data_IF_914891468708
#
_entry.id   IF_914891468708
#
_cell.length_a   1.000
_cell.length_b   1.000
_cell.length_c   1.000
_cell.angle_alpha   90.00
_cell.angle_beta   90.00
_cell.angle_gamma   90.00
#
_symmetry.space_group_name_H-M   'P 1'
#
loop_
_entity.id
_entity.type
_entity.pdbx_description
1 polymer ?
#
# COMPACT_ATOMS: atom_id res chain seq x y z
N UNK A 1 -37.18 -16.43 24.91
CA UNK A 1 -36.17 -17.00 23.84
C UNK A 1 -35.28 -15.56 23.83
N UNK A 2 -34.61 -15.84 24.82
CA UNK A 2 -33.11 -14.82 24.73
C UNK A 2 -32.19 -14.62 23.40
N UNK A 3 -32.77 -13.64 22.70
CA UNK A 3 -31.76 -13.39 21.65
C UNK A 3 -30.52 -12.95 22.08
N UNK A 4 -29.14 -14.55 22.18
CA UNK A 4 -27.74 -14.12 22.52
C UNK A 4 -27.42 -12.65 21.25
N UNK A 5 -27.27 -11.72 21.64
CA UNK A 5 -26.54 -11.33 20.41
C UNK A 5 -24.64 -11.23 20.52
N UNK A 6 -24.59 -11.94 20.10
CA UNK A 6 -22.94 -12.22 19.96
C UNK A 6 -22.69 -11.11 19.11
N UNK A 7 -21.69 -10.18 19.88
CA UNK A 7 -20.89 -8.85 19.76
C UNK A 7 -19.78 -9.61 18.77
N UNK A 8 -19.38 -9.25 17.52
CA UNK A 8 -18.04 -10.01 17.05
C UNK A 8 -16.84 -9.73 17.85
N UNK A 9 -16.47 -10.61 18.15
CA UNK A 9 -14.86 -10.15 18.77
C UNK A 9 -13.92 -9.46 18.14
N UNK A 10 -12.84 -8.86 18.55
CA UNK A 10 -12.05 -7.95 17.09
C UNK A 10 -11.14 -8.74 16.80
N UNK A 11 -11.08 -8.21 15.29
CA UNK A 11 -9.70 -9.56 14.83
C UNK A 11 -8.56 -9.45 15.81
N UNK A 12 -8.22 -10.50 16.17
CA UNK A 12 -6.63 -10.28 16.21
C UNK A 12 -5.73 -10.29 15.23
N UNK A 13 -4.64 -9.47 15.94
CA UNK A 13 -3.55 -8.80 14.80
C UNK A 13 -2.94 -9.96 14.66
N UNK A 14 -2.22 -9.36 12.80
CA UNK A 14 -1.45 -10.50 11.75
C UNK A 14 -0.38 -10.74 11.97
N UNK A 15 0.21 -10.52 13.37
CA UNK A 15 1.48 -10.84 13.80
C UNK A 15 1.08 -12.94 14.48
N UNK A 16 -0.15 -13.00 14.12
CA UNK A 16 -0.38 -14.41 14.69
C UNK A 16 -0.95 -15.25 13.17
N UNK A 17 -0.07 -15.15 12.19
CA UNK A 17 -0.02 -16.37 11.03
C UNK A 17 0.95 -16.82 11.90
N UNK A 18 0.89 -18.15 12.55
CA UNK A 18 1.70 -19.20 13.25
C UNK A 18 3.12 -19.09 13.59
N UNK A 19 3.57 -19.11 12.03
CA UNK A 19 4.93 -19.69 11.66
C UNK A 19 5.28 -19.25 10.62
N UNK A 20 6.51 -19.61 10.21
CA UNK A 20 6.95 -18.52 8.96
C UNK A 20 6.64 -19.69 8.12
N UNK A 21 6.75 -21.16 8.03
CA UNK A 21 5.90 -21.52 6.67
C UNK A 21 4.41 -21.38 6.43
N UNK A 22 3.55 -20.80 7.32
CA UNK A 22 1.92 -20.45 6.88
C UNK A 22 2.05 -19.23 6.11
N UNK A 23 3.21 -18.07 6.85
CA UNK A 23 3.27 -16.62 6.07
C UNK A 23 3.85 -16.95 4.91
N UNK A 24 4.77 -17.88 3.95
CA UNK A 24 5.36 -18.24 2.68
C UNK A 24 4.05 -18.80 2.73
N UNK A 25 3.60 -19.75 2.38
CA UNK A 25 2.39 -20.59 1.58
C UNK A 25 1.62 -19.79 1.26
N UNK A 26 1.17 -18.68 2.73
CA UNK A 26 -0.15 -17.79 2.71
C UNK A 26 0.16 -16.84 1.73
N UNK A 27 1.05 -16.06 1.34
CA UNK A 27 0.85 -15.55 0.30
C UNK A 27 1.62 -15.89 -0.88
N UNK A 28 2.15 -16.94 -0.93
CA UNK A 28 2.36 -17.81 -2.27
C UNK A 28 1.13 -17.89 -2.79
N UNK A 29 0.12 -18.07 -1.96
CA UNK A 29 -1.81 -18.52 -2.48
C UNK A 29 -2.18 -17.20 -3.06
N UNK A 30 -2.03 -16.58 -1.95
CA UNK A 30 -2.98 -15.43 -2.35
C UNK A 30 -2.37 -14.36 -3.41
N UNK A 31 -0.83 -14.33 -3.43
CA UNK A 31 -0.05 -13.54 -4.17
C UNK A 31 -0.11 -14.56 -6.19
N UNK A 32 -0.19 -15.89 -5.84
CA UNK A 32 0.56 -16.54 -7.01
C UNK A 32 1.28 -17.12 -7.28
N UNK A 33 2.44 -16.26 -7.12
CA UNK A 33 4.14 -16.68 -7.37
C UNK A 33 5.07 -15.75 -6.14
N UNK A 34 5.41 -16.51 -5.37
CA UNK A 34 6.70 -15.89 -4.11
C UNK A 34 7.84 -15.55 -4.73
N UNK A 35 8.47 -14.36 -4.92
CA UNK A 35 9.88 -14.34 -5.71
C UNK A 35 11.16 -14.98 -4.44
N UNK A 36 12.41 -15.68 -5.24
CA UNK A 36 13.03 -16.07 -4.71
C UNK A 36 14.12 -15.31 -3.43
N UNK A 37 14.22 -13.90 -4.11
CA UNK A 37 14.89 -13.06 -3.40
C UNK A 37 14.11 -12.06 -2.13
N UNK A 38 12.93 -12.98 -2.06
CA UNK A 38 12.19 -11.94 -0.95
C UNK A 38 11.58 -12.76 0.29
N UNK A 39 12.69 -13.82 0.83
CA UNK A 39 12.47 -13.83 2.03
C UNK A 39 12.73 -13.70 3.28
N UNK A 40 13.83 -12.31 3.03
CA UNK A 40 14.06 -11.67 4.35
C UNK A 40 13.15 -10.98 4.73
N UNK A 41 12.06 -10.28 4.06
CA UNK A 41 11.01 -9.52 3.98
C UNK A 41 9.79 -10.96 4.92
N UNK A 42 10.35 -11.58 5.18
CA UNK A 42 9.35 -12.86 6.00
C UNK A 42 9.41 -12.82 7.13
N UNK A 43 11.15 -12.32 7.18
CA UNK A 43 12.15 -12.53 8.61
C UNK A 43 12.48 -14.40 8.50
N UNK A 44 12.52 -14.90 7.38
CA UNK A 44 13.52 -15.52 7.10
C UNK A 44 14.78 -15.82 6.42
N UNK A 45 15.72 -16.72 7.65
CA UNK A 45 17.03 -16.56 7.14
C UNK A 45 17.14 -17.18 5.71
N UNK A 46 18.45 -17.30 5.10
CA UNK A 46 18.68 -17.84 4.23
C UNK A 46 18.81 -19.54 4.27
N UNK A 47 19.70 -19.83 5.53
CA UNK A 47 19.65 -21.18 5.67
C UNK A 47 18.48 -21.74 5.89
N UNK A 48 17.55 -21.11 6.78
CA UNK A 48 15.87 -21.93 7.15
C UNK A 48 15.06 -21.55 5.80
N UNK A 49 15.04 -20.43 4.97
CA UNK A 49 14.92 -20.49 3.40
C UNK A 49 14.67 -21.91 2.47
N UNK A 50 16.56 -22.43 2.86
CA UNK A 50 16.76 -23.75 1.94
C UNK A 50 16.03 -24.56 2.22
N UNK A 51 16.52 -24.89 3.66
CA UNK A 51 15.61 -25.88 4.74
C UNK A 51 13.96 -25.96 4.08
N UNK A 52 13.17 -24.78 4.54
CA UNK A 52 11.89 -24.47 4.40
C UNK A 52 11.29 -25.41 2.95
N UNK A 53 12.13 -24.99 1.77
CA UNK A 53 12.02 -25.08 0.33
C UNK A 53 12.34 -26.27 -0.07
N UNK A 54 13.11 -27.31 0.64
CA UNK A 54 13.11 -28.41 0.72
C UNK A 54 12.11 -29.23 0.70
N UNK A 55 11.77 -29.13 2.36
CA UNK A 55 10.73 -30.04 2.91
C UNK A 55 9.38 -29.55 1.99
N UNK A 56 9.25 -28.59 1.77
CA UNK A 56 7.70 -28.29 0.72
C UNK A 56 7.65 -28.72 -0.38
N UNK A 57 9.05 -28.95 -0.80
CA UNK A 57 9.12 -29.53 -2.62
C UNK A 57 9.09 -31.14 -2.49
N UNK A 58 9.64 -32.24 -0.82
CA UNK A 58 9.22 -33.23 -1.06
C UNK A 58 8.11 -33.84 -0.74
N UNK A 59 7.05 -32.97 0.42
CA UNK A 59 5.41 -32.46 0.45
C UNK A 59 4.80 -32.60 -0.58
N UNK A 60 5.29 -32.04 -1.86
CA UNK A 60 4.79 -31.67 -2.81
C UNK A 60 3.97 -30.54 -3.28
N UNK A 61 4.35 -29.81 -2.06
CA UNK A 61 3.43 -28.46 -2.21
C UNK A 61 3.71 -27.24 -3.10
N UNK A 62 5.09 -27.05 -2.86
CA UNK A 62 5.53 -26.05 -3.30
C UNK A 62 6.32 -26.65 -4.99
N UNK A 63 6.07 -25.62 -5.86
CA UNK A 63 7.55 -26.14 -7.10
C UNK A 63 8.47 -24.56 -7.42
N UNK A 64 9.71 -24.83 -8.02
CA UNK A 64 10.26 -23.47 -8.37
C UNK A 64 9.48 -23.49 -10.34
N UNK A 65 9.24 -21.75 -10.37
CA UNK A 65 9.55 -21.73 -11.79
C UNK A 65 10.57 -20.85 -11.73
N UNK A 66 11.81 -20.96 -13.19
CA UNK A 66 13.03 -20.03 -13.57
C UNK A 66 12.78 -19.85 -15.02
N UNK A 67 12.37 -18.84 -15.41
CA UNK A 67 12.09 -18.14 -16.94
C UNK A 67 12.47 -16.66 -17.00
N UNK A 68 13.40 -16.19 -17.78
CA UNK A 68 13.83 -14.78 -18.15
C UNK A 68 14.10 -13.94 -17.19
N UNK A 69 14.69 -14.47 -16.00
CA UNK A 69 15.82 -13.94 -14.88
C UNK A 69 14.64 -13.91 -13.75
N UNK A 70 13.37 -14.17 -13.47
CA UNK A 70 12.88 -14.69 -13.08
C UNK A 70 12.67 -15.44 -12.03
N UNK A 71 12.96 -16.08 -10.70
CA UNK A 71 12.77 -17.09 -10.25
C UNK A 71 11.85 -16.61 -9.16
N UNK A 72 10.78 -17.77 -9.15
CA UNK A 72 9.51 -17.83 -7.86
C UNK A 72 9.41 -19.25 -7.58
N UNK A 73 8.38 -19.13 -6.34
CA UNK A 73 7.79 -20.15 -5.87
C UNK A 73 6.51 -20.15 -6.03
N UNK A 74 5.97 -21.38 -6.56
CA UNK A 74 4.35 -21.48 -6.81
C UNK A 74 3.88 -22.71 -6.13
N UNK A 75 2.73 -22.74 -5.66
CA UNK A 75 1.95 -23.87 -5.69
C UNK A 75 1.64 -24.89 -6.69
N UNK A 76 1.84 -26.01 -6.26
CA UNK A 76 1.37 -27.33 -6.96
C UNK A 76 -0.22 -27.18 -6.20
N UNK A 77 -1.27 -28.28 -7.78
CA UNK A 77 -2.48 -28.43 -7.47
C UNK A 77 -2.42 -29.20 -5.42
N UNK A 78 -1.17 -30.35 -5.40
CA UNK A 78 -1.75 -30.95 -4.25
C UNK A 78 -1.85 -29.75 -3.12
N UNK A 79 -0.78 -28.46 -3.56
CA UNK A 79 -0.83 -27.63 -2.35
C UNK A 79 -2.07 -26.50 -2.04
N UNK A 80 -2.36 -26.26 -3.31
CA UNK A 80 -3.67 -25.40 -3.31
C UNK A 80 -5.07 -26.25 -2.91
N UNK A 81 -5.22 -27.59 -2.92
CA UNK A 81 -5.84 -28.32 -2.59
C UNK A 81 -6.38 -28.33 -1.34
N UNK A 82 -4.27 -28.77 -0.68
CA UNK A 82 -4.51 -28.66 1.04
C UNK A 82 -4.75 -27.27 1.31
N UNK A 83 -4.41 -26.12 0.89
CA UNK A 83 -5.19 -25.02 2.25
C UNK A 83 -5.95 -24.50 1.66
N UNK A 84 -6.70 -24.73 0.65
CA UNK A 84 -8.69 -24.83 0.39
C UNK A 84 -8.99 -25.46 1.12
N UNK A 85 -8.46 -27.00 1.72
CA UNK A 85 -9.34 -27.92 2.43
C UNK A 85 -9.67 -26.96 4.01
N UNK A 86 -8.24 -26.75 4.20
CA UNK A 86 -7.91 -26.33 5.66
C UNK A 86 -8.38 -25.23 6.10
N UNK A 87 -8.17 -24.56 5.63
CA UNK A 87 -9.09 -22.92 4.80
C UNK A 87 -9.54 -22.24 3.78
N UNK A 88 -10.73 -22.54 3.46
CA UNK A 88 -11.80 -22.37 2.58
C UNK A 88 -12.22 -20.84 2.12
N UNK A 89 -12.39 -20.62 3.21
CA UNK A 89 -12.80 -18.85 3.08
C UNK A 89 -11.42 -17.87 2.99
N UNK A 90 -10.65 -18.63 3.52
CA UNK A 90 -9.24 -17.55 3.01
C UNK A 90 -8.22 -17.50 1.93
N UNK A 91 -8.54 -18.75 1.38
CA UNK A 91 -7.86 -19.44 -0.08
C UNK A 91 -9.23 -19.46 -1.18
N UNK A 92 -10.25 -18.64 -0.75
CA UNK A 92 -11.40 -18.88 -1.79
C UNK A 92 -11.26 -18.34 -3.47
N UNK A 93 -9.80 -16.82 -3.48
CA UNK A 93 -9.90 -16.55 -4.66
C UNK A 93 -8.62 -16.63 -5.10
N UNK A 94 -8.00 -18.04 -4.86
CA UNK A 94 -6.78 -18.83 -5.66
C UNK A 94 -7.64 -19.50 -6.79
N UNK A 95 -6.92 -18.34 -8.08
CA UNK A 95 -7.38 -19.41 -9.13
C UNK A 95 -6.10 -20.68 -9.37
N UNK A 96 -6.95 -21.93 -9.97
CA UNK A 96 -5.94 -22.99 -9.98
C UNK A 96 -5.50 -22.48 -11.54
N UNK A 97 -5.94 -21.61 -12.66
CA UNK A 97 -5.38 -21.53 -13.72
C UNK A 97 -4.11 -20.38 -13.42
N UNK A 98 -3.12 -21.31 -13.58
CA UNK A 98 -1.85 -20.07 -13.98
C UNK A 98 -1.08 -20.25 -15.11
N UNK A 99 -1.48 -18.89 -15.72
CA UNK A 99 -0.77 -18.23 -16.63
C UNK A 99 1.15 -18.12 -16.61
N UNK A 100 1.75 -18.73 -17.41
CA UNK A 100 3.03 -18.76 -17.05
C UNK A 100 4.11 -17.40 -17.78
N UNK A 101 3.29 -17.06 -18.53
CA UNK A 101 3.98 -15.61 -19.46
C UNK A 101 5.05 -14.46 -18.06
N UNK A 102 5.70 -13.99 -18.64
CA UNK A 102 6.62 -13.82 -18.31
C UNK A 102 6.14 -12.36 -17.17
N UNK A 103 5.62 -11.57 -17.56
CA UNK A 103 4.49 -10.10 -17.33
C UNK A 103 3.72 -10.68 -16.35
N UNK A 104 2.93 -11.98 -16.48
CA UNK A 104 2.10 -11.98 -15.46
C UNK A 104 2.65 -12.48 -14.34
N UNK A 105 3.73 -13.07 -14.27
CA UNK A 105 4.97 -13.95 -13.90
C UNK A 105 5.12 -13.17 -12.88
N UNK A 106 5.48 -11.83 -13.22
CA UNK A 106 6.38 -10.15 -12.49
C UNK A 106 5.02 -10.09 -12.11
N UNK A 107 3.91 -9.70 -11.99
CA UNK A 107 2.86 -9.43 -11.66
C UNK A 107 2.35 -9.78 -10.13
N UNK A 108 3.02 -10.91 -10.54
CA UNK A 108 2.42 -12.19 -9.36
C UNK A 108 3.10 -11.77 -8.16
N UNK A 109 4.72 -11.49 -8.62
CA UNK A 109 5.65 -11.58 -7.91
C UNK A 109 5.57 -9.95 -6.87
N UNK A 110 5.00 -9.05 -7.73
CA UNK A 110 4.67 -7.59 -6.93
C UNK A 110 3.49 -7.91 -6.00
N UNK A 111 2.74 -8.74 -6.39
CA UNK A 111 1.61 -9.35 -5.60
C UNK A 111 1.92 -9.11 -3.83
N UNK A 112 3.35 -10.62 -4.29
CA UNK A 112 3.71 -10.87 -3.31
C UNK A 112 4.72 -10.21 -2.15
N UNK A 113 5.46 -8.92 -2.88
CA UNK A 113 5.63 -7.98 -2.30
C UNK A 113 4.88 -6.76 -1.56
N UNK A 114 4.14 -6.94 -2.13
CA UNK A 114 3.07 -6.10 -1.25
C UNK A 114 2.36 -6.50 -0.32
N UNK A 115 2.13 -7.93 -0.46
CA UNK A 115 1.48 -8.70 0.92
C UNK A 115 2.87 -8.79 1.93
N UNK A 116 3.99 -8.58 1.85
CA UNK A 116 5.23 -8.64 2.76
C UNK A 116 5.11 -7.49 3.25
N UNK A 117 4.91 -6.24 2.69
CA UNK A 117 4.54 -4.74 3.41
C UNK A 117 3.43 -4.41 4.21
N UNK A 118 2.45 -5.59 3.19
CA UNK A 118 0.88 -5.15 4.11
C UNK A 118 1.11 -6.46 5.48
N UNK A 119 1.80 -6.92 5.63
CA UNK A 119 2.24 -7.91 6.69
C UNK A 119 2.92 -6.89 7.97
N UNK A 120 4.61 -6.68 7.11
CA UNK A 120 4.86 -5.70 7.89
C UNK A 120 4.46 -4.61 8.76
N UNK A 121 3.19 -4.07 7.83
CA UNK A 121 2.78 -2.51 8.49
C UNK A 121 1.38 -2.95 9.01
N UNK A 122 1.09 -4.31 9.84
CA UNK A 122 -0.10 -5.04 10.71
C UNK A 122 -1.12 -4.27 9.65
N UNK A 123 -1.16 -4.44 8.54
CA UNK A 123 -2.31 -4.61 7.89
C UNK A 123 -2.95 -5.87 7.11
N UNK A 124 -4.50 -5.82 7.45
CA UNK A 124 -5.11 -6.91 7.55
C UNK A 124 -5.67 -7.13 6.59
N UNK A 125 -5.07 -8.90 5.69
CA UNK A 125 -5.16 -8.87 4.09
C UNK A 125 -5.92 -10.49 4.11
N UNK A 126 -5.86 -11.11 4.94
CA UNK A 126 -6.95 -12.24 4.69
C UNK A 126 -8.04 -12.08 4.89
N UNK A 127 -8.59 -12.91 3.57
CA UNK A 127 -9.84 -12.78 3.65
C UNK A 127 -11.00 -12.99 4.56
N UNK A 128 -11.14 -14.35 5.37
CA UNK A 128 -11.85 -14.51 6.75
C UNK A 128 -11.59 -13.63 7.53
N UNK A 129 -10.90 -13.06 7.82
CA UNK A 129 -10.47 -12.08 8.66
C UNK A 129 -11.10 -10.57 8.52
N UNK A 130 -11.42 -10.07 7.47
CA UNK A 130 -11.64 -9.00 7.19
C UNK A 130 -13.11 -8.88 6.81
N UNK A 131 -13.53 -7.88 7.17
CA UNK A 131 -15.06 -7.74 6.99
C UNK A 131 -15.33 -8.10 5.59
N UNK A 132 -16.72 -8.43 5.03
CA UNK A 132 -17.06 -8.25 3.85
C UNK A 132 -17.53 -7.18 3.39
N UNK A 133 -17.45 -6.51 2.55
CA UNK A 133 -17.62 -4.98 1.89
C UNK A 133 -18.64 -4.85 0.91
N UNK A 134 -18.31 -6.24 0.40
CA UNK A 134 -19.04 -5.61 -1.02
C UNK A 134 -20.57 -6.23 -0.62
N UNK A 135 -21.45 -5.61 -2.32
CA UNK A 135 -22.68 -5.73 -1.74
C UNK A 135 -22.70 -7.22 -2.77
N UNK A 136 -23.22 -7.84 -2.17
CA UNK A 136 -23.45 -9.17 -2.58
C UNK A 136 -24.49 -9.33 -3.74
N UNK A 137 -24.59 -9.19 -4.80
CA UNK A 137 -25.37 -8.72 -6.54
C UNK A 137 -26.33 -10.11 -7.04
N UNK A 138 -25.89 -11.27 -6.51
CA UNK A 138 -26.27 -12.98 -6.84
C UNK A 138 -27.67 -12.90 -6.51
N UNK A 139 -28.27 -12.08 -5.74
CA UNK A 139 -29.88 -12.24 -5.28
C UNK A 139 -30.51 -10.71 -4.85
N UNK A 140 -30.07 -9.57 -5.42
CA UNK A 140 -30.72 -8.27 -5.56
C UNK A 140 -31.08 -7.74 -6.18
N UNK A 141 -31.98 -7.99 -7.09
CA UNK A 141 -32.40 -6.18 -8.67
C UNK A 141 -31.44 -5.14 -7.67
N UNK A 142 -30.61 -4.96 -9.13
CA UNK A 142 -30.07 -3.55 -9.18
C UNK A 142 -30.77 -2.06 -8.42
N UNK A 143 -30.43 -2.05 -6.97
CA UNK A 143 -30.96 -0.45 -7.08
C UNK A 143 -30.08 0.74 -7.69
N UNK A 144 -30.57 1.39 -8.80
CA UNK A 144 -29.72 2.29 -9.12
C UNK A 144 -29.07 3.21 -7.76
N UNK A 145 -27.70 3.58 -7.78
CA UNK A 145 -27.25 4.24 -6.69
C UNK A 145 -27.07 3.75 -5.44
N UNK A 146 -27.23 2.29 -4.95
CA UNK A 146 -26.39 1.52 -3.83
C UNK A 146 -25.07 1.36 -3.94
N UNK A 147 -24.23 1.82 -2.69
CA UNK A 147 -23.24 1.80 -2.76
C UNK A 147 -22.43 0.44 -3.27
N UNK A 148 -21.60 0.21 -3.90
CA UNK A 148 -21.01 -1.35 -4.19
C UNK A 148 -20.40 -1.99 -3.23
N UNK A 149 -19.65 -0.79 -2.23
CA UNK A 149 -19.06 -1.36 -1.22
C UNK A 149 -19.27 -0.47 0.08
N UNK A 150 -19.26 -1.38 1.31
CA UNK A 150 -20.20 -1.62 1.90
C UNK A 150 -18.78 -1.36 3.45
N UNK A 151 -18.59 0.44 3.62
CA UNK A 151 -17.94 0.96 4.30
C UNK A 151 -17.91 1.07 5.68
N UNK A 152 -19.23 1.31 5.67
CA UNK A 152 -19.77 0.94 7.65
C UNK A 152 -19.42 0.18 8.10
N UNK A 153 -18.95 -1.50 8.01
CA UNK A 153 -18.29 -2.06 8.67
C UNK A 153 -17.07 -2.34 8.58
N UNK A 154 -16.18 -1.14 8.30
CA UNK A 154 -14.69 -0.95 8.39
C UNK A 154 -14.61 -0.50 10.00
N UNK A 155 -13.66 -0.43 10.53
CA UNK A 155 -13.29 -0.29 11.76
C UNK A 155 -12.21 0.96 11.41
N UNK A 156 -11.32 1.33 12.17
CA UNK A 156 -10.39 2.34 12.18
C UNK A 156 -8.97 1.49 12.25
N UNK A 157 -8.87 0.68 11.98
CA UNK A 157 -7.92 -0.82 11.89
C UNK A 157 -7.86 -0.94 10.09
N UNK A 158 -6.66 -0.72 9.54
CA UNK A 158 -6.84 -0.71 8.17
C UNK A 158 -6.30 -2.15 7.81
N UNK A 159 -7.41 -2.51 6.43
CA UNK A 159 -7.51 -3.70 5.55
C UNK A 159 -7.47 -3.75 4.31
N UNK A 160 -6.65 -4.34 3.73
CA UNK A 160 -6.20 -4.87 2.41
C UNK A 160 -7.27 -5.17 1.67
N UNK A 161 -8.23 -5.01 0.74
CA UNK A 161 -8.83 -6.07 -0.59
C UNK A 161 -8.02 -5.83 -1.69
N UNK A 162 -7.71 -6.92 -1.87
CA UNK A 162 -6.78 -7.30 -3.41
C UNK A 162 -7.16 -6.81 -4.67
N UNK A 163 -6.78 -6.46 -5.80
CA UNK A 163 -7.71 -6.11 -7.24
C UNK A 163 -8.13 -7.86 -7.62
N UNK A 164 -7.77 -8.50 -7.09
CA UNK A 164 -8.23 -9.98 -7.54
C UNK A 164 -9.47 -10.36 -6.99
N UNK A 165 -9.27 -9.57 -5.92
CA UNK A 165 -11.26 -10.04 -4.88
C UNK A 165 -11.89 -9.00 -5.19
N UNK A 166 -11.66 -7.48 -5.85
CA UNK A 166 -12.11 -6.73 -5.86
C UNK A 166 -13.14 -7.46 -7.41
N UNK A 167 -12.19 -7.29 -8.27
CA UNK A 167 -12.37 -8.27 -9.46
C UNK A 167 -13.34 -9.37 -9.47
N UNK A 168 -12.95 -9.88 -8.66
CA UNK A 168 -14.16 -11.27 -8.20
C UNK A 168 -15.68 -11.16 -7.52
N UNK A 169 -15.75 -9.67 -7.22
CA UNK A 169 -16.89 -9.53 -6.37
C UNK A 169 -17.64 -8.39 -6.95
N UNK A 170 -17.10 -7.68 -8.01
CA UNK A 170 -17.53 -6.50 -8.95
C UNK A 170 -17.74 -6.93 -9.98
N UNK A 171 -18.16 -8.12 -10.48
CA UNK A 171 -17.85 -8.32 -11.66
C UNK A 171 -18.20 -7.55 -12.95
N UNK A 172 -19.68 -7.05 -12.93
CA UNK A 172 -19.79 -6.43 -14.00
C UNK A 172 -19.26 -4.66 -14.10
N UNK A 173 -19.02 -4.62 -12.83
CA UNK A 173 -17.57 -3.07 -13.01
C UNK A 173 -16.64 -3.18 -13.13
N UNK A 174 -16.10 -4.59 -13.59
CA UNK A 174 -14.57 -4.91 -13.97
C UNK A 174 -14.06 -4.19 -15.34
N UNK A 175 -14.76 -3.75 -16.26
CA UNK A 175 -14.37 -2.83 -17.37
C UNK A 175 -13.59 -1.92 -16.73
N UNK A 176 -13.90 -1.12 -15.68
CA UNK A 176 -13.56 0.37 -15.57
C UNK A 176 -11.80 0.41 -14.32
N UNK A 177 -11.46 -0.81 -14.05
CA UNK A 177 -10.59 -0.95 -13.53
C UNK A 177 -9.74 -2.62 -14.35
N UNK A 178 -10.22 -3.10 -15.07
CA UNK A 178 -9.74 -4.23 -15.99
C UNK A 178 -8.01 -3.73 -16.06
N UNK A 179 -7.99 -2.42 -16.31
CA UNK A 179 -6.61 -2.24 -17.24
C UNK A 179 -5.77 -1.66 -15.98
N UNK A 180 -6.70 -1.20 -15.02
CA UNK A 180 -5.22 -0.30 -13.88
C UNK A 180 -4.40 -1.43 -13.89
N UNK A 181 -3.19 -0.62 -12.94
CA UNK A 181 -2.02 -1.46 -11.84
C UNK A 181 -2.27 -1.64 -10.86
N UNK A 182 -3.33 -1.33 -10.52
CA UNK A 182 -3.37 -1.03 -9.02
C UNK A 182 -3.28 -2.89 -8.73
N UNK A 183 -2.79 -2.71 -7.20
CA UNK A 183 -2.48 -3.99 -7.17
C UNK A 183 -3.65 -4.65 -5.78
N UNK A 184 -3.83 -3.33 -5.28
CA UNK A 184 -5.78 -3.19 -4.16
C UNK A 184 -5.64 -2.06 -3.80
N UNK A 185 -6.67 -1.94 -2.37
CA UNK A 185 -7.24 -0.75 -1.99
C UNK A 185 -6.96 -1.20 -0.44
N UNK A 186 -6.13 -0.30 0.33
CA UNK A 186 -6.39 -0.33 1.77
C UNK A 186 -7.54 0.58 2.00
N UNK A 187 -7.95 -0.13 3.14
CA UNK A 187 -9.44 0.83 3.50
C UNK A 187 -9.14 0.69 5.56
N UNK A 188 -9.89 1.77 5.64
CA UNK A 188 -10.56 2.13 7.04
C UNK A 188 -11.51 2.68 7.07
N UNK A 189 -12.16 3.13 8.34
CA UNK A 189 -13.56 3.56 8.27
C UNK A 189 -13.29 5.61 7.48
N UNK A 190 -12.13 6.24 7.89
CA UNK A 190 -11.94 7.40 7.35
C UNK A 190 -11.08 7.53 5.94
N UNK A 191 -10.50 6.96 5.76
CA UNK A 191 -9.42 6.49 4.63
C UNK A 191 -9.51 5.74 3.61
N UNK A 192 -9.23 5.57 2.29
CA UNK A 192 -9.13 5.16 1.23
C UNK A 192 -7.40 5.51 0.42
N UNK A 193 -6.84 4.20 0.34
CA UNK A 193 -5.33 4.60 -0.41
C UNK A 193 -5.82 3.16 -1.72
N UNK A 194 -5.35 3.56 -2.90
CA UNK A 194 -5.37 2.92 -4.12
C UNK A 194 -3.72 2.40 -3.90
N UNK A 195 -3.41 0.96 -3.94
CA UNK A 195 -2.12 0.63 -3.71
C UNK A 195 -1.72 -0.04 -4.95
N UNK A 196 -0.36 0.69 -5.20
CA UNK A 196 0.44 0.18 -6.88
C UNK A 196 1.89 -0.36 -6.00
N UNK A 197 2.14 -1.23 -6.67
CA UNK A 197 3.72 -1.82 -6.55
C UNK A 197 4.21 -1.77 -7.89
N UNK A 198 5.34 -0.66 -7.91
CA UNK A 198 6.01 -0.40 -9.46
C UNK A 198 7.29 -1.21 -9.30
N UNK A 199 7.83 -1.77 -8.14
CA UNK A 199 8.70 -2.82 -8.70
C UNK A 199 9.94 -2.12 -8.69
N UNK A 200 10.82 -2.88 -9.44
CA UNK A 200 12.23 -2.57 -9.97
C UNK A 200 12.44 -2.09 -10.80
N UNK A 201 11.54 -2.11 -11.92
CA UNK A 201 11.08 -1.82 -13.26
C UNK A 201 10.24 -0.97 -13.56
N UNK A 202 10.07 0.08 -13.84
CA UNK A 202 8.81 1.15 -13.99
C UNK A 202 7.72 0.57 -14.91
N UNK A 203 6.99 0.08 -13.97
CA UNK A 203 5.59 -0.23 -14.66
C UNK A 203 4.80 0.40 -15.54
N UNK A 204 4.82 0.21 -16.77
CA UNK A 204 4.38 1.75 -17.48
C UNK A 204 2.70 1.81 -16.95
N UNK A 205 2.62 3.24 -15.85
CA UNK A 205 1.10 4.07 -15.51
C UNK A 205 0.78 4.85 -16.41
N UNK A 206 -0.83 4.00 -16.95
CA UNK A 206 -1.57 4.77 -17.98
C UNK A 206 -2.07 6.22 -17.45
N UNK A 207 -2.08 7.14 -17.22
CA UNK A 207 -2.78 8.23 -16.53
C UNK A 207 -3.98 8.35 -16.85
N UNK A 208 -4.50 7.68 -18.21
CA UNK A 208 -5.97 8.01 -18.55
C UNK A 208 -6.77 6.44 -17.61
N UNK A 209 -6.08 5.40 -17.63
CA UNK A 209 -6.51 4.37 -17.09
C UNK A 209 -6.46 4.46 -14.96
N UNK A 210 -5.58 5.27 -14.86
CA UNK A 210 -5.52 5.57 -13.30
C UNK A 210 -6.08 6.46 -12.66
N UNK A 211 -6.41 7.50 -13.67
CA UNK A 211 -7.17 8.95 -12.80
C UNK A 211 -8.73 7.94 -13.57
N UNK A 212 -9.10 7.40 -14.26
CA UNK A 212 -10.07 7.07 -14.09
C UNK A 212 -10.66 5.80 -13.06
N UNK A 213 -9.58 5.14 -12.71
CA UNK A 213 -9.86 4.11 -11.63
C UNK A 213 -9.78 5.39 -9.90
N UNK A 214 -8.80 6.30 -9.75
CA UNK A 214 -8.71 6.80 -8.91
C UNK A 214 -10.32 7.93 -8.53
N UNK A 215 -11.18 8.18 -10.15
CA UNK A 215 -12.12 8.89 -9.94
C UNK A 215 -12.93 7.91 -9.28
N UNK A 216 -12.98 6.91 -9.83
CA UNK A 216 -14.27 5.37 -9.93
C UNK A 216 -14.31 5.09 -7.84
N UNK A 217 -13.05 5.16 -7.59
CA UNK A 217 -12.77 4.81 -5.93
C UNK A 217 -13.25 6.05 -5.33
N UNK A 218 -12.63 7.60 -5.52
CA UNK A 218 -13.07 8.43 -4.66
C UNK A 218 -13.73 8.99 -4.87
N UNK A 219 -14.86 9.12 -5.98
CA UNK A 219 -15.95 9.57 -6.08
C UNK A 219 -17.28 8.81 -5.28
N UNK A 220 -16.94 7.93 -4.33
CA UNK A 220 -17.63 7.27 -3.82
C UNK A 220 -18.65 5.83 -4.38
N UNK A 221 -18.28 5.70 -5.80
CA UNK A 221 -19.08 4.90 -6.30
C UNK A 221 -18.94 3.28 -6.40
N UNK A 222 -17.87 3.15 -5.73
CA UNK A 222 -17.95 1.79 -5.17
C UNK A 222 -17.78 1.47 -3.44
N UNK A 223 -17.40 3.13 -3.02
CA UNK A 223 -17.54 3.37 -1.39
C UNK A 223 -18.84 4.28 -0.80
N UNK A 224 -18.93 3.86 0.37
CA UNK A 224 -19.88 4.41 1.10
C UNK A 224 -19.74 5.37 1.38
N UNK A 225 -18.00 5.85 1.65
CA UNK A 225 -17.75 7.06 2.10
C UNK A 225 -17.61 8.23 1.27
N UNK A 226 -18.40 9.04 1.60
CA UNK A 226 -19.30 10.46 1.66
C UNK A 226 -17.74 11.08 1.01
N UNK A 227 -16.92 10.95 1.77
CA UNK A 227 -15.38 12.19 1.27
C UNK A 227 -13.93 11.56 0.89
N UNK A 228 -13.75 9.75 0.56
CA UNK A 228 -13.21 9.00 0.06
C UNK A 228 -12.19 9.89 -0.63
N UNK A 229 -10.73 10.81 -0.06
CA UNK A 229 -9.89 11.30 -0.79
C UNK A 229 -9.87 9.98 -2.13
N UNK A 230 -8.50 10.62 -3.03
CA UNK A 230 -8.48 10.03 -3.77
C UNK A 230 -6.83 10.10 -3.75
N UNK A 231 -6.30 9.20 -2.75
CA UNK A 231 -5.19 8.93 -2.03
C UNK A 231 -4.19 7.74 -2.61
N UNK A 232 -3.77 7.55 -3.13
CA UNK A 232 -2.98 6.48 -3.59
C UNK A 232 -1.37 6.50 -2.90
N UNK A 233 -1.15 5.12 -2.56
CA UNK A 233 0.45 4.31 -2.28
C UNK A 233 1.41 3.97 -3.08
N UNK A 234 2.66 4.33 -3.58
CA UNK A 234 3.50 3.35 -4.60
C UNK A 234 4.28 2.92 -3.56
N UNK A 235 4.26 1.51 -3.90
CA UNK A 235 5.24 0.90 -3.32
C UNK A 235 6.60 1.07 -4.13
N UNK A 236 7.80 1.41 -4.03
CA UNK A 236 9.01 1.23 -4.80
C UNK A 236 10.03 0.31 -4.39
N UNK A 237 10.99 -0.41 -5.05
CA UNK A 237 11.91 -1.05 -4.85
C UNK A 237 12.66 -0.10 -3.60
N UNK A 238 12.90 1.01 -4.06
CA UNK A 238 14.09 2.50 -3.75
C UNK A 238 13.02 3.25 -4.36
N UNK A 239 14.25 4.67 -3.30
CA UNK A 239 13.85 5.71 -3.85
C UNK A 239 15.05 6.50 -5.62
N UNK A 240 15.51 5.61 -5.95
CA UNK A 240 16.27 5.46 -7.33
C UNK A 240 14.98 5.61 -8.42
N UNK A 241 13.98 4.77 -7.90
CA UNK A 241 12.50 4.35 -9.29
C UNK A 241 12.08 5.21 -8.87
N UNK A 242 11.51 6.16 -7.66
CA UNK A 242 10.85 6.73 -7.36
C UNK A 242 11.65 8.35 -7.99
N UNK A 243 12.94 8.57 -8.09
CA UNK A 243 13.27 9.56 -8.98
C UNK A 243 12.85 9.50 -10.72
N UNK A 244 13.20 8.31 -11.07
CA UNK A 244 12.90 8.32 -12.12
C UNK A 244 11.18 8.03 -12.89
N UNK A 245 10.37 8.38 -11.65
CA UNK A 245 8.79 8.06 -11.87
C UNK A 245 8.84 9.72 -11.81
N UNK A 246 9.52 10.71 -11.06
CA UNK A 246 8.98 12.01 -10.95
C UNK A 246 9.69 12.84 -12.18
N UNK A 247 11.01 12.80 -12.10
CA UNK A 247 12.31 13.60 -13.02
C UNK A 247 12.29 12.19 -14.46
N UNK A 248 11.84 11.52 -14.74
CA UNK A 248 11.89 10.60 -15.51
C UNK A 248 13.54 9.83 -15.64
N UNK A 249 13.81 9.05 -17.05
CA UNK A 249 15.13 9.03 -16.72
C UNK A 249 15.94 9.17 -18.12
N UNK A 250 16.99 10.00 -18.10
CA UNK A 250 18.00 9.93 -19.86
C UNK A 250 18.42 9.20 -20.41
N UNK A 251 18.69 8.00 -19.39
CA UNK A 251 19.43 6.89 -19.72
C UNK A 251 18.67 5.72 -20.43
N UNK A 252 17.52 5.68 -19.95
CA UNK A 252 16.19 4.65 -20.02
C UNK A 252 15.48 5.00 -21.22
N UNK A 253 15.63 6.46 -21.48
CA UNK A 253 14.81 7.49 -22.60
C UNK A 253 13.36 7.53 -21.80
N UNK A 254 13.19 7.63 -20.39
CA UNK A 254 11.69 7.98 -20.00
C UNK A 254 11.34 8.55 -19.57
N UNK A 255 9.70 9.15 -20.09
CA UNK A 255 9.46 10.33 -19.26
C UNK A 255 9.04 10.58 -17.82
N UNK A 256 9.06 11.67 -16.88
CA UNK A 256 7.99 11.86 -16.10
C UNK A 256 6.72 10.94 -15.94
N UNK A 257 6.43 10.75 -14.89
CA UNK A 257 4.88 9.89 -14.71
C UNK A 257 3.75 10.85 -15.16
N UNK A 258 2.96 11.12 -16.06
CA UNK A 258 2.05 11.68 -16.12
C UNK A 258 1.07 11.54 -14.80
N UNK A 259 0.63 10.08 -14.01
CA UNK A 259 -0.15 9.75 -13.20
C UNK A 259 0.22 10.51 -11.78
N UNK A 260 1.53 11.10 -11.57
CA UNK A 260 2.41 12.14 -10.54
C UNK A 260 1.90 13.31 -11.09
N UNK A 261 2.41 13.74 -12.05
CA UNK A 261 2.59 15.44 -12.75
C UNK A 261 1.38 16.37 -12.53
N UNK A 262 0.53 15.07 -13.41
CA UNK A 262 -0.96 15.57 -13.73
C UNK A 262 -2.25 15.45 -12.82
N UNK A 263 -1.68 14.91 -11.80
CA UNK A 263 -2.94 14.80 -10.90
C UNK A 263 -3.78 13.81 -10.56
N UNK A 264 -3.54 12.44 -10.86
CA UNK A 264 -4.69 11.25 -11.13
C UNK A 264 -4.79 10.97 -9.21
N UNK A 265 -4.43 11.30 -9.04
CA UNK A 265 -4.87 11.32 -7.14
C UNK A 265 -4.26 12.55 -6.73
N UNK A 266 -5.38 13.28 -5.78
CA UNK A 266 -5.10 14.43 -4.92
C UNK A 266 -3.30 14.11 -4.19
N UNK A 267 -3.34 12.77 -3.28
CA UNK A 267 -2.28 12.61 -2.53
C UNK A 267 -1.77 11.60 -3.05
N UNK A 268 -0.20 11.83 -3.64
CA UNK A 268 0.66 9.94 -3.60
C UNK A 268 1.61 9.70 -2.82
N UNK A 269 1.92 8.95 -2.04
CA UNK A 269 2.79 8.33 -1.09
C UNK A 269 3.59 7.48 -1.41
N UNK A 270 5.00 7.79 -1.38
CA UNK A 270 5.98 6.64 -1.92
C UNK A 270 6.31 6.02 -0.69
N UNK A 271 6.63 4.79 -0.83
CA UNK A 271 7.00 4.27 0.23
C UNK A 271 8.11 2.81 -0.08
N UNK A 272 8.74 2.89 0.28
CA UNK A 272 10.22 2.26 0.06
C UNK A 272 9.51 0.65 0.66
N UNK A 273 10.35 -0.57 -0.25
CA UNK A 273 9.95 -1.79 0.06
C UNK A 273 11.29 -2.48 0.80
N UNK A 274 11.25 -1.94 2.27
CA UNK A 274 12.56 -1.95 2.97
C UNK A 274 11.68 -1.69 4.61
N UNK A 275 12.71 -2.13 5.48
CA UNK A 275 12.03 -2.32 7.10
C UNK A 275 11.17 -0.95 7.66
N UNK A 276 12.58 -0.02 6.89
CA UNK A 276 11.55 2.42 7.03
C UNK A 276 10.63 2.12 6.67
N UNK A 277 10.55 1.84 5.40
CA UNK A 277 8.76 1.66 4.65
C UNK A 277 7.75 1.10 4.67
N UNK A 278 8.22 0.28 5.97
CA UNK A 278 6.89 -0.59 6.63
C UNK A 278 6.21 0.13 7.44
N UNK A 279 7.61 0.46 8.52
CA UNK A 279 7.10 1.73 9.44
C UNK A 279 6.49 2.73 8.80
N UNK A 280 6.75 3.55 7.78
CA UNK A 280 5.94 4.61 7.04
C UNK A 280 5.31 3.86 6.75
N UNK A 281 4.78 2.71 6.37
CA UNK A 281 3.59 2.44 5.75
C UNK A 281 2.48 2.05 7.00
N UNK A 282 2.79 1.97 7.84
CA UNK A 282 2.21 1.64 8.93
C UNK A 282 1.92 2.81 9.67
N UNK A 283 2.32 3.93 10.15
CA UNK A 283 1.55 5.05 10.32
C UNK A 283 1.22 5.98 9.78
N UNK A 284 1.17 5.46 8.09
CA UNK A 284 0.40 6.43 6.94
C UNK A 284 -1.19 5.60 6.95
N UNK A 285 -1.56 4.24 7.13
CA UNK A 285 -2.57 3.45 6.91
C UNK A 285 -3.18 3.40 8.36
N UNK A 286 -2.44 3.31 9.49
CA UNK A 286 -3.29 3.31 11.00
C UNK A 286 -3.62 4.70 11.58
N UNK A 287 -4.77 4.94 11.68
CA UNK A 287 -5.11 6.10 11.95
C UNK A 287 -4.40 6.94 13.18
N UNK A 288 -4.15 6.02 14.17
CA UNK A 288 -3.85 5.93 16.12
C UNK A 288 -2.43 6.71 15.91
N UNK A 289 -1.74 5.79 15.09
CA UNK A 289 -0.48 6.65 14.56
C UNK A 289 0.21 7.62 13.55
N UNK A 290 -0.72 7.63 12.58
CA UNK A 290 -0.80 9.11 11.83
C UNK A 290 -1.09 10.08 12.90
N UNK A 291 -2.36 9.94 13.68
CA UNK A 291 -2.66 11.24 14.72
C UNK A 291 -0.99 11.75 15.33
N UNK A 292 -0.69 10.55 16.15
CA UNK A 292 0.81 10.45 16.95
C UNK A 292 2.12 11.29 16.22
N UNK A 293 1.80 11.12 14.86
CA UNK A 293 2.97 11.32 13.55
C UNK A 293 2.63 13.44 13.23
N UNK A 294 1.02 13.41 13.38
CA UNK A 294 0.47 15.11 13.16
C UNK A 294 0.63 15.68 14.37
N UNK A 295 0.18 14.83 15.70
CA UNK A 295 0.26 15.78 17.11
C UNK A 295 1.78 16.38 17.39
N UNK A 296 3.14 15.29 17.68
CA UNK A 296 4.29 15.63 17.59
C UNK A 296 4.90 16.42 16.64
N UNK A 297 4.49 16.49 15.26
CA UNK A 297 4.60 17.69 14.47
C UNK A 297 4.20 19.11 14.62
N UNK A 298 2.53 19.12 15.44
CA UNK A 298 1.70 20.50 15.48
C UNK A 298 2.64 20.75 16.96
N UNK A 299 3.11 20.14 18.07
CA UNK A 299 3.40 20.43 18.99
C UNK A 299 4.90 21.47 18.52
N UNK A 300 5.40 20.82 17.89
CA UNK A 300 7.00 21.34 17.21
C UNK A 300 6.44 22.97 16.12
N UNK A 301 5.57 22.55 15.40
CA UNK A 301 5.48 24.08 14.29
C UNK A 301 4.24 24.89 14.44
N UNK A 302 3.01 23.94 15.23
CA UNK A 302 2.02 25.11 15.46
C UNK A 302 0.94 25.09 13.97
N UNK A 303 -0.11 25.58 14.26
CA UNK A 303 -1.01 25.09 13.76
C UNK A 303 -1.06 25.99 11.87
N UNK A 304 -1.49 24.91 10.99
CA UNK A 304 -1.32 25.41 9.81
C UNK A 304 -2.11 26.84 9.40
N UNK A 305 -1.87 27.86 8.74
CA UNK A 305 -2.46 28.80 8.20
C UNK A 305 -2.77 28.58 6.33
N UNK A 306 -4.33 27.95 5.80
CA UNK A 306 -5.03 27.94 4.76
C UNK A 306 -5.12 28.71 4.05
N UNK A 307 -4.78 30.27 4.18
CA UNK A 307 -5.17 31.28 3.76
C UNK A 307 -3.61 31.88 3.51
N UNK A 308 -2.56 30.82 3.54
CA UNK A 308 -1.20 31.19 3.77
C UNK A 308 -1.40 31.41 1.96
N UNK A 309 -0.17 31.70 1.28
CA UNK A 309 0.33 32.02 -0.06
C UNK A 309 0.84 30.64 -0.62
N UNK A 310 1.08 30.03 0.33
CA UNK A 310 2.08 28.53 0.15
C UNK A 310 1.06 27.57 1.18
N UNK A 311 1.01 26.50 0.25
CA UNK A 311 0.67 25.29 1.44
C UNK A 311 1.47 25.19 2.58
N UNK A 312 1.23 25.01 3.28
CA UNK A 312 2.09 24.86 5.21
C UNK A 312 1.00 23.81 5.98
N UNK A 313 1.40 22.83 6.64
CA UNK A 313 1.37 22.00 7.61
C UNK A 313 1.50 23.07 9.22
N UNK A 314 2.13 24.15 8.86
CA UNK A 314 2.99 25.06 10.69
C UNK A 314 3.61 26.01 9.96
N UNK A 315 4.21 26.74 11.04
CA UNK A 315 5.32 27.47 10.53
C UNK A 315 6.31 27.73 11.84
N UNK A 316 8.12 27.74 11.10
CA UNK A 316 8.91 28.01 12.53
C UNK A 316 9.54 29.22 12.90
N UNK A 317 10.28 29.29 14.09
CA UNK A 317 10.18 30.55 14.89
C UNK A 317 9.98 31.56 14.17
N UNK A 318 10.63 31.48 12.86
CA UNK A 318 11.12 32.98 12.22
C UNK A 318 10.06 33.25 11.05
N UNK A 319 8.69 32.13 10.98
CA UNK A 319 7.15 32.58 10.46
C UNK A 319 7.67 32.01 8.70
N UNK A 320 8.77 31.07 8.62
CA UNK A 320 8.53 30.41 7.42
C UNK A 320 7.79 29.45 7.43
N UNK A 321 6.84 28.84 6.46
CA UNK A 321 5.75 27.67 6.21
C UNK A 321 6.92 26.36 6.43
N UNK A 322 6.19 25.60 6.94
CA UNK A 322 6.75 24.58 7.55
C UNK A 322 5.97 22.98 6.79
N UNK A 323 6.73 22.10 5.66
CA UNK A 323 5.45 20.68 6.01
C UNK A 323 5.99 19.53 6.35
N UNK A 324 5.15 19.08 6.92
CA UNK A 324 5.16 17.49 7.22
C UNK A 324 5.11 16.58 5.69
N UNK A 325 6.31 16.51 6.13
CA UNK A 325 6.74 15.48 4.83
C UNK A 325 7.04 14.14 5.64
N UNK A 326 6.48 13.68 6.84
CA UNK A 326 7.14 12.09 6.99
C UNK A 326 6.24 11.16 6.10
N UNK A 327 4.86 11.41 5.79
CA UNK A 327 3.89 10.51 4.90
C UNK A 327 4.75 10.20 3.33
N UNK A 328 5.65 11.46 2.88
CA UNK A 328 6.34 11.22 1.61
C UNK A 328 5.40 11.57 0.67
N UNK A 329 4.18 12.12 0.80
CA UNK A 329 2.97 12.80 -0.51
C UNK A 329 4.10 13.71 -1.23
N UNK A 330 4.47 13.13 -2.59
CA UNK A 330 5.15 13.51 -3.62
C UNK A 330 4.60 14.71 -4.23
N UNK A 331 3.03 14.59 -4.36
CA UNK A 331 1.45 15.89 -4.41
C UNK A 331 1.93 17.04 -3.92
N UNK A 332 1.76 16.95 -2.73
CA UNK A 332 2.21 18.03 -1.96
C UNK A 332 4.08 18.50 -1.57
N UNK A 333 4.93 17.88 -1.71
CA UNK A 333 6.17 18.05 -1.66
C UNK A 333 6.41 18.96 -3.19
N UNK A 334 5.72 18.43 -4.35
CA UNK A 334 6.12 19.61 -5.66
C UNK A 334 5.18 20.52 -5.49
N UNK A 335 3.92 20.72 -4.77
CA UNK A 335 3.02 21.98 -4.51
C UNK A 335 3.77 23.21 -3.92
N UNK A 336 4.53 22.36 -2.62
CA UNK A 336 4.78 23.49 -2.10
C UNK A 336 6.44 24.17 -2.30
N UNK A 337 7.46 23.01 -3.21
CA UNK A 337 8.28 23.86 -3.85
C UNK A 337 8.13 24.56 -4.62
N UNK A 338 7.01 24.40 -5.65
CA UNK A 338 6.54 25.33 -6.56
C UNK A 338 5.95 26.93 -5.78
N UNK A 339 5.27 26.90 -4.93
CA UNK A 339 4.92 27.84 -3.69
C UNK A 339 6.02 28.54 -3.61
N UNK A 340 7.43 27.99 -2.80
CA UNK A 340 8.47 28.31 -2.55
C UNK A 340 9.18 29.10 -3.82
N UNK A 341 9.68 28.49 -4.37
CA UNK A 341 10.22 29.42 -6.14
C UNK A 341 9.43 30.57 -6.32
N UNK A 342 8.28 30.48 -6.73
CA UNK A 342 7.24 31.48 -7.34
C UNK A 342 6.95 32.65 -6.52
N UNK A 343 7.10 32.58 -5.17
CA UNK A 343 7.42 33.64 -3.59
C UNK A 343 8.82 33.89 -3.43
N UNK A 344 9.55 33.23 -4.08
CA UNK A 344 11.46 33.66 -3.49
C UNK A 344 11.47 33.32 -1.82
N UNK A 345 10.49 32.45 -1.22
CA UNK A 345 10.60 32.62 0.01
C UNK A 345 11.15 30.87 0.71
N UNK A 346 11.96 31.01 1.86
CA UNK A 346 12.75 29.51 2.15
C UNK A 346 11.64 29.07 3.50
N UNK A 347 11.45 27.59 2.95
CA UNK A 347 10.83 26.76 3.73
C UNK A 347 10.91 26.05 4.63
N UNK A 348 10.46 24.72 5.16
CA UNK A 348 10.89 24.02 5.84
C UNK A 348 10.22 22.69 5.43
N UNK A 349 10.92 21.27 5.35
CA UNK A 349 10.57 19.83 5.73
C UNK A 349 10.77 19.01 6.68
N UNK A 350 9.77 18.76 7.18
CA UNK A 350 9.88 18.04 8.40
C UNK A 350 9.54 16.47 7.65
N UNK A 351 10.35 15.58 8.02
CA UNK A 351 10.63 13.79 7.13
C UNK A 351 11.38 12.91 8.32
N UNK A 352 11.03 11.95 7.43
CA UNK A 352 11.74 10.66 8.58
C UNK A 352 13.61 10.52 8.06
N UNK A 353 14.05 10.11 8.81
CA UNK A 353 15.49 10.38 8.67
C UNK A 353 16.06 9.71 7.51
N UNK A 354 15.24 8.71 6.89
CA UNK A 354 15.92 8.10 5.73
C UNK A 354 15.24 8.58 4.44
N UNK A 355 14.48 9.57 4.76
CA UNK A 355 14.10 10.11 3.48
C UNK A 355 14.66 11.39 3.62
N UNK A 356 15.80 11.89 4.19
CA UNK A 356 15.92 12.97 3.90
C UNK A 356 17.09 13.38 2.96
N UNK A 357 17.47 12.61 1.80
CA UNK A 357 18.28 12.36 0.73
C UNK A 357 17.75 12.53 0.13
N UNK A 358 16.28 11.96 -0.36
CA UNK A 358 15.68 11.96 -1.54
C UNK A 358 14.53 13.16 -1.88
N UNK A 359 13.86 13.65 -0.20
CA UNK A 359 13.38 14.91 -0.03
C UNK A 359 14.42 16.11 -0.60
N UNK A 360 15.56 16.34 0.09
CA UNK A 360 16.98 17.38 -0.60
C UNK A 360 16.53 17.52 -1.86
N UNK A 361 16.84 16.44 -2.77
CA UNK A 361 16.78 15.98 -4.16
C UNK A 361 15.73 16.22 -4.67
N UNK A 362 14.34 16.38 -4.40
CA UNK A 362 12.83 16.39 -4.85
C UNK A 362 12.90 17.63 -5.07
N UNK A 363 13.36 18.55 -3.54
CA UNK A 363 12.99 20.13 -3.37
C UNK A 363 14.13 20.93 -3.59
N UNK A 364 15.35 20.33 -4.56
CA UNK A 364 16.16 21.40 -5.39
C UNK A 364 15.58 21.83 -6.66
N UNK A 365 15.11 23.41 -7.08
CA UNK A 365 16.33 24.31 -6.14
C UNK A 365 15.67 25.17 -5.49
N UNK A 366 14.90 24.91 -4.81
CA UNK A 366 14.06 25.63 -3.90
C UNK A 366 14.75 26.04 -2.55
N UNK A 367 14.83 27.01 -2.04
CA UNK A 367 15.53 27.25 -0.11
C UNK A 367 14.70 26.54 0.75
N UNK A 368 15.03 25.43 1.13
CA UNK A 368 14.82 24.58 2.50
C UNK A 368 15.87 24.54 3.52
N UNK A 369 15.11 24.58 4.52
CA UNK A 369 15.48 23.28 5.25
C UNK A 369 15.25 22.32 5.77
N UNK A 370 15.81 21.23 6.10
CA UNK A 370 15.07 19.81 6.55
C UNK A 370 15.63 19.25 7.39
N UNK A 371 14.19 19.29 8.72
CA UNK A 371 14.21 18.75 9.92
C UNK A 371 13.70 17.17 9.77
N UNK A 372 14.73 16.44 10.75
CA UNK A 372 13.64 14.70 10.31
C UNK A 372 13.61 14.20 12.12
N UNK A 373 12.58 13.37 12.08
CA UNK A 373 12.40 12.99 13.13
C UNK A 373 13.67 11.23 13.05
N UNK A 374 14.10 10.50 13.78
CA UNK A 374 14.72 9.10 13.45
C UNK A 374 13.51 8.04 13.32
N UNK A 375 13.55 7.10 12.51
CA UNK A 375 12.98 6.17 12.69
C UNK A 375 12.88 5.15 13.88
N UNK A 376 13.39 5.12 14.49
CA UNK A 376 13.59 4.38 15.74
C UNK A 376 12.58 5.30 17.01
N UNK A 377 12.84 6.58 16.69
CA UNK A 377 11.64 7.57 17.84
C UNK A 377 10.72 7.00 17.48
N UNK A 378 10.00 6.83 16.72
CA UNK A 378 9.01 6.77 15.77
C UNK A 378 8.35 4.76 16.17
N UNK A 379 9.32 4.61 15.96
CA UNK A 379 8.66 2.80 16.32
C UNK A 379 8.77 2.79 17.98
N UNK A 380 9.38 3.72 18.70
CA UNK A 380 9.30 3.77 20.22
C UNK A 380 7.94 4.32 20.83
N UNK A 381 7.52 5.37 19.83
CA UNK A 381 6.21 6.21 20.19
C UNK A 381 5.08 4.85 19.78
N UNK A 382 5.38 4.36 18.25
CA UNK A 382 3.82 3.14 18.23
C UNK A 382 3.97 2.17 19.51
N UNK A 383 5.63 1.31 19.89
CA UNK A 383 5.03 0.47 20.59
C UNK A 383 4.74 0.95 22.19
N UNK A 384 5.15 2.47 22.72
CA UNK A 384 4.34 2.92 23.41
C UNK A 384 2.91 3.42 23.76
N UNK A 385 1.75 3.21 22.44
CA UNK A 385 0.78 3.44 22.05
C UNK A 385 0.15 1.48 22.51
N UNK A 386 0.95 0.87 22.40
CA UNK A 386 0.51 -0.44 22.39
C UNK A 386 0.69 -1.22 23.64
N UNK A 387 1.46 -0.27 24.85
CA UNK A 387 1.45 -1.21 25.68
C UNK A 387 0.60 -0.52 27.34
#
# INVERSE_FOLDING_TARGET
MSQDNCVPQPPQPLSKLPNKKDKLLTITALSGEFPCDNFQRLHISSSYAKLLRHNLYQEGIIKSLSDDGLKGLVLTSKGVDVLKQKEPERYRYISDKKRTEVSRRYRRQLFARTYCSLLNADVEFLPDRKPFVFARRRSQPYIVGSPLLRTSLLSDEPVFYSSIEIKYELEDHVQQIRNSAMTGLVLNRNNCFVVYNIGENRFPLSYATELKAGIMVGSGTFLEMKNAPSNAVFLVRDYSIADELIFGSKEKKTAPSKVILNGAYKHIYLVPENESGDIQFRILCHTSYRELIEDAFFESFGDSNPNYKIINDGFDGDGNPVLNGCFLDVVRLLKFKRGLLTNDISGRVHCLDFQMEFVAKLMKPAKIHINHIKIKDVEEMINAENS
#
